data_IF_687105337993
#
_entry.id   IF_687105337993
#
_cell.length_a   1.000
_cell.length_b   1.000
_cell.length_c   1.000
_cell.angle_alpha   90.00
_cell.angle_beta   90.00
_cell.angle_gamma   90.00
#
_symmetry.space_group_name_H-M   'P 1'
#
loop_
_entity.id
_entity.type
_entity.pdbx_description
1 polymer ?
#
# COMPACT_ATOMS: atom_id res chain seq x y z
N UNK A 1 18.35 -1.80 2.68
CA UNK A 1 17.14 -0.99 2.25
C UNK A 1 16.95 0.12 2.63
N UNK A 2 17.17 1.22 2.27
CA UNK A 2 16.25 3.01 3.04
C UNK A 2 15.36 2.56 2.68
N UNK A 3 14.52 2.49 4.03
CA UNK A 3 13.28 3.09 4.32
C UNK A 3 13.22 4.91 3.89
N UNK A 4 11.78 4.93 3.73
CA UNK A 4 11.25 6.16 3.63
C UNK A 4 11.37 6.78 5.25
N UNK A 5 12.24 7.55 4.97
CA UNK A 5 13.07 8.36 6.49
C UNK A 5 11.83 9.41 6.84
N UNK A 6 11.05 9.87 6.13
CA UNK A 6 9.88 10.87 6.36
C UNK A 6 8.85 10.63 5.88
N UNK A 7 7.94 11.50 6.25
CA UNK A 7 6.55 11.78 5.63
C UNK A 7 5.82 13.20 5.90
N UNK A 8 5.08 13.70 4.78
CA UNK A 8 4.60 15.26 4.89
C UNK A 8 3.03 15.04 5.00
N UNK A 9 2.46 15.95 5.42
CA UNK A 9 0.82 15.81 5.81
C UNK A 9 0.08 16.15 4.60
N UNK A 10 -0.49 15.19 4.01
CA UNK A 10 -1.85 16.03 2.86
C UNK A 10 -1.31 17.38 2.56
N UNK A 11 -1.68 18.50 3.76
CA UNK A 11 -1.62 20.01 3.96
C UNK A 11 -0.55 20.50 4.05
N UNK A 12 0.59 19.99 4.10
CA UNK A 12 1.91 20.49 4.34
C UNK A 12 2.35 21.00 5.84
N UNK A 13 1.42 20.79 6.75
CA UNK A 13 1.68 21.34 8.11
C UNK A 13 2.52 20.43 9.05
N UNK A 14 2.20 19.22 9.02
CA UNK A 14 3.29 18.32 9.36
C UNK A 14 4.27 17.66 8.61
N UNK A 15 5.73 17.39 9.34
CA UNK A 15 6.35 16.23 8.99
C UNK A 15 6.52 15.33 10.01
N UNK A 16 6.89 14.48 9.46
CA UNK A 16 6.79 13.52 10.30
C UNK A 16 8.23 11.96 10.24
N UNK A 17 8.86 11.58 11.06
CA UNK A 17 10.03 10.94 10.95
C UNK A 17 10.63 10.14 12.59
N UNK A 18 12.11 9.62 12.31
CA UNK A 18 12.58 9.58 13.39
C UNK A 18 14.08 10.32 13.86
N UNK A 19 14.37 10.73 14.54
CA UNK A 19 15.65 10.84 14.99
C UNK A 19 16.80 9.82 14.98
N UNK A 20 17.74 9.45 15.01
CA UNK A 20 18.95 8.75 15.45
C UNK A 20 19.79 9.17 16.17
N UNK A 21 20.62 8.62 17.01
CA UNK A 21 20.90 8.66 18.15
C UNK A 21 21.62 7.69 18.32
N UNK A 22 23.20 7.76 18.98
CA UNK A 22 24.00 6.71 19.88
C UNK A 22 23.93 6.48 21.12
N UNK A 23 23.30 5.48 21.90
CA UNK A 23 23.37 5.56 23.00
C UNK A 23 24.54 5.45 23.68
N UNK A 24 24.82 5.11 24.86
CA UNK A 24 25.92 5.13 25.71
C UNK A 24 26.61 3.51 25.84
N UNK A 25 25.83 2.66 25.25
CA UNK A 25 26.67 1.28 24.72
C UNK A 25 26.77 0.97 23.53
N UNK A 26 27.09 2.12 22.74
CA UNK A 26 27.35 2.19 21.49
C UNK A 26 26.20 1.79 20.69
N UNK A 27 24.77 1.78 20.85
CA UNK A 27 23.77 1.18 20.36
C UNK A 27 23.23 2.36 19.88
N UNK A 28 22.34 1.88 18.28
CA UNK A 28 21.86 3.15 17.61
C UNK A 28 19.97 3.07 18.69
N UNK A 29 19.72 3.78 18.42
CA UNK A 29 18.28 4.63 19.44
C UNK A 29 17.90 5.54 18.53
N UNK A 30 16.56 5.07 18.08
CA UNK A 30 15.66 5.60 17.25
C UNK A 30 14.45 6.04 18.21
N UNK A 31 13.85 7.82 18.24
CA UNK A 31 12.95 8.49 18.27
C UNK A 31 12.18 8.99 17.40
N UNK A 32 10.77 8.95 17.33
CA UNK A 32 9.81 10.09 16.26
C UNK A 32 10.00 11.00 16.77
N UNK A 33 9.39 11.54 15.88
CA UNK A 33 9.69 13.34 15.51
C UNK A 33 8.42 13.78 15.10
N UNK A 34 7.77 14.40 15.20
CA UNK A 34 6.53 15.74 14.80
C UNK A 34 7.31 16.66 14.51
N UNK A 35 7.22 17.67 13.52
CA UNK A 35 7.60 18.65 13.61
C UNK A 35 6.40 19.60 12.44
N UNK A 36 5.67 20.50 13.65
CA UNK A 36 4.79 21.48 13.06
C UNK A 36 5.09 22.52 12.16
N UNK A 37 5.40 22.46 11.03
CA UNK A 37 5.67 23.66 9.97
C UNK A 37 5.07 25.09 10.43
N UNK A 38 4.20 25.08 10.57
CA UNK A 38 3.02 26.35 10.78
C UNK A 38 3.79 27.02 12.15
N UNK A 39 3.83 26.20 13.48
CA UNK A 39 4.00 26.83 14.54
C UNK A 39 5.75 27.25 15.03
N UNK A 40 6.67 26.11 14.20
CA UNK A 40 7.96 25.34 14.66
C UNK A 40 8.34 24.44 15.70
N UNK A 41 7.25 24.05 16.21
CA UNK A 41 6.81 23.19 17.11
C UNK A 41 7.41 21.47 17.18
N UNK A 42 8.34 20.98 18.02
CA UNK A 42 8.75 19.64 17.69
C UNK A 42 8.19 18.81 18.85
N UNK A 43 7.61 17.77 18.21
CA UNK A 43 7.67 16.82 19.31
C UNK A 43 8.05 15.61 19.08
N UNK A 44 8.88 15.25 20.27
CA UNK A 44 9.70 13.89 19.99
C UNK A 44 9.64 13.12 21.49
N UNK A 45 9.37 11.65 20.54
CA UNK A 45 8.82 10.48 21.87
C UNK A 45 10.00 9.65 21.70
N UNK A 46 10.82 9.75 23.05
CA UNK A 46 12.07 9.04 23.04
C UNK A 46 12.59 9.06 24.42
N UNK A 47 13.58 7.99 24.46
CA UNK A 47 13.69 7.08 24.04
C UNK A 47 12.50 5.45 23.80
N UNK A 48 12.11 5.49 23.03
CA UNK A 48 10.46 4.63 22.82
C UNK A 48 11.19 3.03 23.71
N UNK A 49 10.06 2.72 24.52
CA UNK A 49 10.63 1.54 25.49
C UNK A 49 10.88 0.63 24.37
N UNK A 50 11.56 -0.41 24.96
CA UNK A 50 12.72 -1.34 24.91
C UNK A 50 12.15 -2.40 23.67
N UNK A 51 10.54 -2.33 23.03
CA UNK A 51 9.69 -2.88 21.75
C UNK A 51 10.13 -2.45 20.95
N UNK A 52 11.03 -1.57 20.52
CA UNK A 52 11.01 -1.02 19.46
C UNK A 52 12.13 -0.72 19.39
N UNK A 53 13.47 -1.73 18.90
CA UNK A 53 14.32 -2.02 18.36
C UNK A 53 14.96 -1.33 17.10
N UNK A 54 13.63 -0.88 16.11
CA UNK A 54 14.25 -0.66 14.80
C UNK A 54 12.72 -0.06 14.24
N UNK A 55 12.50 1.34 14.14
CA UNK A 55 11.79 2.03 13.40
C UNK A 55 12.01 1.83 11.61
N UNK A 56 11.76 1.10 10.81
CA UNK A 56 12.51 0.68 9.75
C UNK A 56 11.70 1.82 8.70
N UNK A 57 10.50 2.47 9.12
CA UNK A 57 9.89 2.82 7.67
C UNK A 57 8.87 4.11 8.33
N UNK A 58 8.95 5.26 8.36
CA UNK A 58 7.85 6.19 8.01
C UNK A 58 7.00 6.18 7.20
N UNK A 59 5.73 5.57 7.78
CA UNK A 59 4.75 5.48 6.79
C UNK A 59 3.66 6.46 6.15
N UNK A 60 3.20 7.29 7.22
CA UNK A 60 2.47 8.19 6.66
C UNK A 60 2.15 8.93 8.16
N UNK A 61 1.66 10.26 7.75
CA UNK A 61 1.10 11.51 9.03
C UNK A 61 -0.35 12.01 8.21
N UNK A 62 -1.15 12.15 9.40
CA UNK A 62 -2.54 12.74 8.95
C UNK A 62 -2.50 14.77 9.27
N UNK A 63 -2.87 15.42 8.61
CA UNK A 63 -3.39 16.91 9.31
C UNK A 63 -3.81 17.20 10.21
N UNK A 64 -3.59 16.09 11.19
CA UNK A 64 -3.80 16.31 12.63
C UNK A 64 -2.38 16.21 13.79
N UNK A 65 -1.38 15.50 12.40
CA UNK A 65 -0.15 15.41 13.43
C UNK A 65 -0.10 13.74 14.00
N UNK A 66 -0.79 12.70 13.43
CA UNK A 66 -0.80 11.50 13.76
C UNK A 66 0.27 11.08 12.99
N UNK A 67 1.53 10.45 13.29
CA UNK A 67 2.62 9.90 12.64
C UNK A 67 2.54 8.57 12.64
N UNK A 68 2.63 7.32 11.46
CA UNK A 68 2.85 6.17 11.59
C UNK A 68 3.93 5.49 11.55
N UNK A 69 4.66 4.85 12.24
CA UNK A 69 6.21 3.97 12.01
C UNK A 69 5.88 2.77 12.03
N UNK A 70 6.06 2.04 11.04
CA UNK A 70 6.57 0.45 11.08
C UNK A 70 7.82 -0.11 11.94
N UNK A 71 7.42 -0.41 12.80
CA UNK A 71 8.52 -1.59 13.66
C UNK A 71 8.79 -2.51 13.05
N UNK A 72 9.93 -2.81 12.98
CA UNK A 72 10.67 -3.53 12.15
C UNK A 72 11.03 -4.83 12.77
N UNK A 73 11.12 -4.75 14.06
CA UNK A 73 11.45 -5.95 15.01
C UNK A 73 10.60 -6.83 15.29
N UNK A 74 9.13 -6.32 15.83
CA UNK A 74 7.59 -6.67 16.00
C UNK A 74 6.68 -7.09 15.46
N UNK A 75 7.09 -6.49 13.86
CA UNK A 75 6.27 -6.40 12.85
C UNK A 75 5.02 -5.06 13.37
N UNK A 76 4.66 -4.95 12.32
CA UNK A 76 3.01 -3.97 12.58
C UNK A 76 3.56 -2.04 11.99
N UNK A 77 2.19 -1.66 12.93
CA UNK A 77 2.42 0.10 12.98
C UNK A 77 2.28 0.56 14.22
N UNK A 78 3.14 1.58 14.87
CA UNK A 78 2.68 2.00 15.98
C UNK A 78 2.35 3.70 15.42
N UNK A 79 1.79 4.11 15.92
CA UNK A 79 0.84 5.73 15.89
C UNK A 79 1.08 6.77 16.87
N UNK A 80 2.06 7.56 16.50
CA UNK A 80 2.18 8.99 17.65
C UNK A 80 1.31 10.43 17.54
N UNK A 81 1.16 10.77 18.38
CA UNK A 81 0.45 12.36 18.38
C UNK A 81 1.07 13.41 18.75
N UNK A 82 0.79 14.33 18.31
CA UNK A 82 0.76 15.62 19.19
C UNK A 82 0.67 16.03 20.36
N UNK A 83 -0.42 14.82 20.88
CA UNK A 83 -0.63 14.76 22.29
C UNK A 83 0.36 14.43 23.08
N UNK A 84 0.91 13.58 22.47
CA UNK A 84 2.20 12.66 23.12
C UNK A 84 1.37 10.87 23.61
N UNK A 85 0.32 10.88 23.05
CA UNK A 85 -0.38 9.74 22.70
C UNK A 85 0.76 8.64 21.83
N UNK A 86 0.86 7.41 22.06
CA UNK A 86 1.55 6.29 21.23
C UNK A 86 0.32 5.23 21.68
N UNK A 87 0.00 4.96 20.41
CA UNK A 87 -0.94 3.84 19.97
C UNK A 87 -0.82 2.57 19.09
N UNK A 88 -0.94 1.41 19.08
CA UNK A 88 -0.72 0.29 18.56
C UNK A 88 -2.16 0.32 17.53
N UNK A 89 -2.14 0.41 16.67
CA UNK A 89 -3.42 -0.11 15.75
C UNK A 89 -3.35 -1.37 15.67
N UNK A 90 -4.95 -2.00 16.29
CA UNK A 90 -5.53 -3.28 16.44
C UNK A 90 -6.09 -3.64 15.18
N UNK A 91 -5.41 -5.55 15.16
CA UNK A 91 -6.07 -6.54 13.85
C UNK A 91 -7.81 -6.12 14.37
N UNK A 92 -8.51 -7.01 13.51
CA UNK A 92 -9.90 -7.30 13.26
C UNK A 92 -9.49 -8.59 14.19
N UNK A 93 -10.85 -9.35 14.75
CA UNK A 93 -10.98 -10.21 15.76
C UNK A 93 -10.82 -11.70 14.85
N UNK A 94 -9.61 -12.21 15.20
CA UNK A 94 -9.25 -13.85 14.59
C UNK A 94 -8.08 -13.75 14.11
N UNK A 95 -7.66 -12.62 14.06
CA UNK A 95 -6.30 -12.22 13.02
C UNK A 95 -5.31 -11.94 14.33
N UNK A 96 -4.00 -13.03 13.84
CA UNK A 96 -2.82 -13.21 14.70
C UNK A 96 -1.50 -12.16 14.32
N UNK A 97 -1.93 -11.53 13.42
CA UNK A 97 -0.53 -10.54 13.22
C UNK A 97 -0.88 -8.84 13.52
N UNK A 98 0.36 -8.42 13.71
CA UNK A 98 -0.03 -7.09 14.37
C UNK A 98 -0.27 -6.09 12.64
N UNK A 99 -0.83 -5.02 12.60
CA UNK A 99 -1.21 -4.71 11.13
C UNK A 99 -0.43 -3.68 10.44
N UNK A 100 -0.02 -4.18 9.22
CA UNK A 100 0.74 -2.20 9.18
C UNK A 100 0.03 -1.46 8.58
N UNK A 101 0.04 -0.27 8.71
CA UNK A 101 -0.63 1.14 8.74
C UNK A 101 0.23 1.77 7.34
N UNK A 102 -0.91 1.69 5.98
CA UNK A 102 0.65 2.25 4.96
C UNK A 102 0.07 3.77 4.42
N UNK A 103 -1.78 4.30 4.59
CA UNK A 103 -1.54 5.36 4.47
C UNK A 103 -3.01 6.34 5.60
N UNK A 104 -2.76 7.30 5.37
CA UNK A 104 -4.14 7.81 6.32
C UNK A 104 -4.62 8.79 5.32
N UNK A 105 -6.22 8.98 5.10
CA UNK A 105 -6.89 10.34 5.18
C UNK A 105 -6.40 11.35 5.66
N UNK A 106 -6.98 12.46 5.07
CA UNK A 106 -6.28 14.13 5.35
C UNK A 106 -6.87 14.53 6.92
N UNK A 107 -7.79 14.05 7.50
CA UNK A 107 -8.71 14.26 8.47
C UNK A 107 -8.25 12.88 9.69
N UNK A 108 -7.19 12.22 9.64
CA UNK A 108 -7.08 11.16 9.95
C UNK A 108 -7.90 10.00 10.39
N UNK A 109 -9.64 10.59 10.03
CA UNK A 109 -10.62 9.67 10.62
C UNK A 109 -10.66 7.66 9.82
N UNK A 110 -9.69 7.71 8.11
CA UNK A 110 -9.15 6.21 7.83
C UNK A 110 -7.86 6.37 7.86
N UNK A 111 -7.63 4.87 7.73
CA UNK A 111 -6.43 4.54 8.08
C UNK A 111 -6.71 3.07 7.09
N UNK A 112 -5.36 2.69 6.16
CA UNK A 112 -5.42 1.68 5.33
C UNK A 112 -4.35 1.05 5.66
N UNK A 113 -4.36 0.05 5.65
CA UNK A 113 -2.96 -1.08 5.38
C UNK A 113 -3.26 -2.36 5.31
N UNK A 114 -3.01 -3.59 5.85
CA UNK A 114 -3.32 -4.92 5.56
C UNK A 114 -2.56 -5.71 6.99
N UNK A 115 -3.22 -7.03 7.17
CA UNK A 115 -2.66 -7.73 8.31
C UNK A 115 -1.65 -8.34 7.16
N UNK A 116 -0.50 -8.58 8.81
CA UNK A 116 0.71 -9.80 8.93
C UNK A 116 -0.39 -10.89 8.91
N UNK A 117 -1.05 -12.26 8.51
CA UNK A 117 -0.95 -13.09 8.74
C UNK A 117 -0.12 -13.92 8.16
N UNK A 118 0.74 -15.04 8.99
CA UNK A 118 1.23 -15.81 9.24
C UNK A 118 1.55 -17.18 8.07
N UNK A 119 1.42 -15.90 6.55
CA UNK A 119 0.88 -16.47 5.10
C UNK A 119 1.97 -17.41 4.67
N UNK A 120 3.50 -17.75 5.54
CA UNK A 120 4.11 -18.83 5.40
C UNK A 120 3.98 -19.76 6.08
N UNK A 121 3.44 -19.74 7.01
CA UNK A 121 2.72 -21.07 8.22
C UNK A 121 2.23 -21.58 8.06
N UNK A 122 0.83 -21.05 7.42
CA UNK A 122 -0.27 -21.83 7.73
C UNK A 122 -1.33 -21.37 6.22
N UNK A 123 -0.61 -21.04 5.06
CA UNK A 123 -1.29 -20.77 3.65
C UNK A 123 -2.55 -19.70 3.91
N UNK A 124 -2.49 -18.52 4.80
CA UNK A 124 -2.86 -17.56 5.11
C UNK A 124 -3.15 -16.49 3.86
N UNK A 125 -4.05 -16.03 3.25
CA UNK A 125 -3.78 -14.44 2.79
C UNK A 125 -3.90 -13.44 3.39
N UNK A 126 -2.95 -12.39 2.66
CA UNK A 126 -2.94 -11.29 3.46
C UNK A 126 -4.24 -10.56 2.57
N UNK A 127 -4.54 -10.11 3.96
CA UNK A 127 -5.99 -8.87 3.96
C UNK A 127 -6.04 -7.81 4.13
N UNK A 128 -6.30 -7.25 3.06
CA UNK A 128 -6.53 -5.71 3.11
C UNK A 128 -7.55 -4.95 4.04
N UNK A 129 -7.33 -4.15 4.82
CA UNK A 129 -7.74 -3.68 5.95
C UNK A 129 -7.87 -1.89 5.53
N UNK A 130 -9.52 -1.48 6.29
CA UNK A 130 -9.76 -0.03 6.82
C UNK A 130 -9.64 -0.04 8.28
N UNK A 131 -9.19 0.87 8.76
CA UNK A 131 -10.09 1.35 9.97
C UNK A 131 -10.26 2.94 9.80
N UNK A 132 -11.82 2.71 10.74
CA UNK A 132 -12.37 4.24 10.71
C UNK A 132 -12.58 4.70 12.15
N UNK A 133 -11.84 5.72 12.68
CA UNK A 133 -12.08 5.83 14.03
C UNK A 133 -10.86 5.20 14.46
N UNK A 134 -10.20 4.43 14.35
CA UNK A 134 -9.20 3.74 14.84
C UNK A 134 -10.04 1.73 15.02
N UNK A 135 -11.30 1.93 14.21
CA UNK A 135 -11.88 0.63 14.47
C UNK A 135 -11.35 -0.16 13.21
N UNK A 136 -11.10 -1.26 13.35
CA UNK A 136 -10.37 -2.24 11.80
C UNK A 136 -11.69 -3.38 11.48
N UNK A 137 -11.99 -2.60 9.96
CA UNK A 137 -12.30 -3.42 9.13
C UNK A 137 -12.06 -4.58 8.20
N UNK A 138 -12.19 -5.48 7.62
CA UNK A 138 -11.85 -6.24 6.28
C UNK A 138 -12.08 -5.68 5.40
N UNK A 139 -11.26 -4.83 4.13
CA UNK A 139 -11.81 -4.48 2.75
C UNK A 139 -12.76 -5.76 1.73
N UNK A 140 -13.41 -5.43 0.91
CA UNK A 140 -13.80 -6.60 0.17
C UNK A 140 -12.77 -7.16 -0.54
N UNK A 141 -12.97 -8.67 -0.63
CA UNK A 141 -12.44 -8.99 -1.67
C UNK A 141 -12.75 -9.43 -3.04
N UNK A 142 -11.86 -9.49 -3.83
CA UNK A 142 -12.49 -9.72 -5.23
C UNK A 142 -12.70 -11.43 -5.55
N UNK A 143 -13.25 -12.13 -6.19
CA UNK A 143 -13.83 -13.17 -6.39
C UNK A 143 -12.33 -13.78 -6.94
N UNK A 144 -11.65 -13.09 -7.93
CA UNK A 144 -10.40 -13.34 -8.73
C UNK A 144 -9.11 -12.88 -8.91
N UNK A 145 -7.89 -13.18 -8.88
CA UNK A 145 -7.14 -11.90 -8.97
C UNK A 145 -7.06 -11.45 -10.20
N UNK A 146 -6.03 -10.78 -10.35
CA UNK A 146 -6.63 -9.89 -12.29
C UNK A 146 -5.88 -10.68 -13.71
N UNK A 147 -5.41 -12.04 -13.24
CA UNK A 147 -5.18 -13.49 -14.14
C UNK A 147 -6.72 -14.09 -13.81
N UNK A 148 -7.85 -13.39 -13.55
CA UNK A 148 -9.07 -14.74 -13.31
C UNK A 148 -8.53 -16.02 -12.57
N UNK A 149 -7.30 -16.04 -11.90
CA UNK A 149 -7.11 -16.86 -11.24
C UNK A 149 -7.63 -17.36 -9.46
N UNK A 150 -7.60 -18.25 -8.47
CA UNK A 150 -7.38 -17.98 -7.17
C UNK A 150 -6.43 -17.30 -6.71
N UNK A 151 -6.26 -16.91 -5.85
CA UNK A 151 -5.44 -15.93 -4.68
C UNK A 151 -4.55 -16.89 -4.15
N UNK A 152 -3.01 -16.76 -4.23
CA UNK A 152 -2.01 -17.36 -3.74
C UNK A 152 -1.13 -16.82 -2.03
N UNK A 153 -1.53 -15.42 -2.60
CA UNK A 153 -0.43 -14.22 -1.56
C UNK A 153 -1.74 -13.43 -1.17
N UNK A 154 -2.61 -12.81 -1.64
CA UNK A 154 -3.62 -11.45 -1.12
C UNK A 154 -3.49 -10.88 -1.62
N UNK A 155 -3.92 -9.32 -0.73
CA UNK A 155 -4.49 -8.37 -1.24
C UNK A 155 -3.85 -7.30 -0.20
N UNK A 156 -3.16 -6.07 -0.23
CA UNK A 156 -2.77 -5.23 0.61
C UNK A 156 -3.23 -3.65 0.31
N UNK A 157 -3.75 -3.15 1.16
CA UNK A 157 -4.13 -1.82 0.91
C UNK A 157 -2.74 -0.90 1.07
N UNK A 158 -2.77 0.06 0.21
CA UNK A 158 -1.35 0.89 -0.29
C UNK A 158 -1.90 2.04 0.27
N UNK A 159 -2.79 2.48 -0.26
CA UNK A 159 -3.01 4.31 -0.27
C UNK A 159 -4.69 4.49 0.18
N UNK A 160 -4.78 5.69 0.39
CA UNK A 160 -5.47 6.20 0.10
C UNK A 160 -6.15 7.63 -0.03
N UNK A 161 -7.29 8.24 -0.95
CA UNK A 161 -7.54 9.94 -1.59
C UNK A 161 -7.59 10.81 0.16
N UNK A 162 -7.14 11.75 -0.14
CA UNK A 162 -7.33 12.91 0.88
C UNK A 162 -8.48 13.04 1.66
N UNK A 163 -9.75 13.00 0.91
CA UNK A 163 -11.04 12.58 0.90
C UNK A 163 -11.61 11.15 1.64
N UNK A 164 -10.47 10.15 1.52
CA UNK A 164 -10.74 9.01 1.96
C UNK A 164 -11.93 8.49 1.02
N UNK A 165 -12.25 8.71 0.05
CA UNK A 165 -13.20 8.07 -0.71
C UNK A 165 -12.98 7.13 -2.05
N UNK A 166 -11.30 7.32 -2.38
CA UNK A 166 -11.13 6.07 -3.10
C UNK A 166 -9.85 5.23 -2.48
N UNK A 167 -9.91 3.95 -2.08
CA UNK A 167 -8.76 3.49 -1.24
C UNK A 167 -7.83 2.29 -2.61
N UNK A 168 -6.83 2.19 -2.73
CA UNK A 168 -6.12 1.51 -3.59
C UNK A 168 -5.46 0.57 -2.78
N UNK A 169 -5.14 -0.73 -3.88
CA UNK A 169 -4.26 -1.46 -3.16
C UNK A 169 -3.89 -2.47 -4.23
N UNK A 170 -2.74 -3.48 -3.92
CA UNK A 170 -2.16 -4.35 -4.94
C UNK A 170 -1.95 -5.54 -4.09
N UNK A 171 -2.67 -6.98 -5.33
CA UNK A 171 -2.12 -7.80 -5.33
C UNK A 171 -0.66 -8.44 -5.52
N UNK A 172 -0.04 -9.04 -4.83
CA UNK A 172 0.87 -9.98 -5.13
C UNK A 172 0.65 -11.74 -5.43
N UNK A 173 0.71 -11.30 -6.63
CA UNK A 173 0.35 -12.85 -7.24
C UNK A 173 1.59 -13.15 -8.36
N UNK A 174 2.56 -14.33 -8.23
CA UNK A 174 3.70 -14.88 -8.88
C UNK A 174 4.40 -13.21 -9.68
N UNK A 175 4.95 -12.88 -8.58
CA UNK A 175 5.83 -11.64 -8.68
C UNK A 175 4.99 -10.54 -9.26
N UNK A 176 3.78 -10.63 -9.70
CA UNK A 176 3.19 -9.49 -10.49
C UNK A 176 2.29 -8.85 -9.00
N UNK A 177 2.35 -7.83 -9.72
CA UNK A 177 1.56 -6.66 -8.78
C UNK A 177 0.47 -5.61 -9.20
N UNK A 178 -0.43 -6.47 -9.37
CA UNK A 178 -1.61 -5.82 -10.03
C UNK A 178 -2.69 -4.97 -9.14
N UNK A 179 -2.79 -3.89 -9.36
CA UNK A 179 -3.63 -3.12 -8.80
C UNK A 179 -4.82 -3.00 -8.87
N UNK A 180 -5.57 -2.80 -7.80
CA UNK A 180 -7.17 -2.44 -7.70
C UNK A 180 -7.51 -1.28 -6.93
N UNK A 181 -8.57 -0.74 -6.39
CA UNK A 181 -9.50 0.05 -5.58
C UNK A 181 -10.80 -0.25 -5.00
N UNK A 182 -10.91 0.20 -3.89
CA UNK A 182 -12.33 0.45 -3.64
C UNK A 182 -12.78 1.89 -3.89
N UNK A 183 -14.58 1.93 -3.79
CA UNK A 183 -14.99 3.15 -3.32
C UNK A 183 -15.38 3.53 -2.02
N UNK A 184 -15.46 4.24 -0.94
CA UNK A 184 -15.87 4.12 -0.06
C UNK A 184 -16.51 5.25 0.20
N UNK A 185 -18.02 5.22 0.29
CA UNK A 185 -18.47 6.20 0.25
C UNK A 185 -18.88 7.05 1.71
N UNK A 186 -18.22 6.41 3.32
CA UNK A 186 -18.27 6.70 4.13
C UNK A 186 -19.00 5.30 5.38
N UNK A 187 -20.31 4.96 4.58
CA UNK A 187 -20.98 3.67 5.13
C UNK A 187 -20.95 3.12 4.51
N UNK A 188 -20.47 2.51 3.67
CA UNK A 188 -20.78 1.37 2.77
C UNK A 188 -19.09 1.18 1.60
N UNK A 189 -18.44 0.13 1.64
CA UNK A 189 -17.16 0.05 0.58
C UNK A 189 -18.05 -0.85 -0.15
N UNK A 190 -17.60 -0.13 -1.77
CA UNK A 190 -17.99 -1.10 -3.09
C UNK A 190 -17.02 -2.38 -2.81
N UNK A 191 -17.27 -3.46 -3.84
CA UNK A 191 -16.64 -4.25 -4.13
C UNK A 191 -15.29 -3.57 -5.06
N UNK A 192 -14.26 -4.38 -4.60
CA UNK A 192 -13.01 -3.61 -5.80
C UNK A 192 -13.03 -3.68 -7.52
N UNK A 193 -12.78 -2.90 -7.84
CA UNK A 193 -11.94 -2.95 -8.86
C UNK A 193 -10.82 -3.08 -9.93
N UNK A 194 -10.11 -3.95 -10.57
CA UNK A 194 -8.95 -4.08 -10.99
C UNK A 194 -8.46 -2.77 -12.00
N UNK A 195 -7.37 -2.14 -11.64
CA UNK A 195 -6.91 -1.18 -12.20
C UNK A 195 -6.87 -1.49 -14.34
N UNK A 196 -6.67 -0.44 -14.93
CA UNK A 196 -6.93 -0.49 -16.38
C UNK A 196 -7.06 -2.16 -16.93
N UNK A 197 -8.58 -2.20 -16.31
CA UNK A 197 -9.54 -3.25 -16.71
C UNK A 197 -10.25 -2.75 -18.02
N UNK A 198 -9.97 -1.46 -19.18
CA UNK A 198 -10.28 -0.70 -19.66
C UNK A 198 -9.42 -1.40 -20.91
N UNK A 199 -8.23 -1.51 -20.60
CA UNK A 199 -6.86 -1.92 -21.68
C UNK A 199 -6.22 -3.04 -21.33
N UNK A 200 -7.00 -4.09 -20.85
CA UNK A 200 -6.24 -5.22 -20.45
C UNK A 200 -6.86 -6.27 -21.38
N UNK A 201 -5.74 -7.11 -22.49
CA UNK A 201 -5.98 -7.85 -23.36
C UNK A 201 -5.03 -9.07 -22.86
N UNK A 202 -5.66 -10.41 -23.06
CA UNK A 202 -5.32 -11.89 -22.91
C UNK A 202 -4.81 -12.56 -24.17
N UNK A 203 -4.06 -12.67 -24.14
CA UNK A 203 -3.80 -14.16 -24.99
C UNK A 203 -2.90 -15.22 -24.06
N UNK A 204 -3.40 -16.85 -24.79
CA UNK A 204 -2.58 -18.24 -24.54
C UNK A 204 -1.45 -18.50 -25.37
N UNK A 205 -0.23 -17.99 -25.06
CA UNK A 205 0.87 -18.33 -25.65
C UNK A 205 1.65 -19.63 -25.32
N UNK A 206 2.43 -20.20 -26.17
CA UNK A 206 3.23 -21.60 -26.24
C UNK A 206 4.44 -21.04 -25.46
N UNK A 207 4.78 -21.13 -24.26
CA UNK A 207 6.19 -21.44 -24.25
C UNK A 207 7.08 -22.84 -24.08
N UNK A 208 8.36 -22.60 -24.37
CA UNK A 208 8.99 -23.79 -24.06
C UNK A 208 9.94 -23.20 -22.59
N UNK A 209 9.89 -24.53 -21.73
CA UNK A 209 11.45 -24.11 -21.08
C UNK A 209 11.81 -25.53 -20.14
N UNK A 210 12.87 -25.69 -20.92
CA UNK A 210 14.21 -27.16 -21.04
C UNK A 210 13.57 -28.34 -21.46
N UNK A 211 12.70 -27.69 -23.20
CA UNK A 211 11.74 -28.67 -23.82
C UNK A 211 10.97 -29.39 -23.56
N UNK A 212 10.24 -28.54 -22.51
CA UNK A 212 8.81 -28.68 -22.38
C UNK A 212 7.97 -27.54 -22.52
N UNK A 213 6.78 -27.96 -23.21
CA UNK A 213 5.86 -26.66 -23.79
C UNK A 213 5.08 -27.11 -22.96
N UNK A 214 4.23 -25.75 -22.83
CA UNK A 214 3.44 -25.45 -21.94
C UNK A 214 2.46 -24.16 -22.53
N UNK A 215 1.20 -24.07 -22.06
CA UNK A 215 0.11 -22.89 -22.42
C UNK A 215 0.73 -21.87 -21.41
N UNK A 216 1.03 -20.89 -21.13
CA UNK A 216 0.61 -19.78 -20.51
C UNK A 216 -0.42 -18.51 -21.30
N UNK A 217 -1.01 -17.85 -20.00
CA UNK A 217 -1.51 -17.02 -20.34
C UNK A 217 -0.77 -15.44 -19.74
N UNK A 218 -0.64 -14.87 -21.10
CA UNK A 218 -0.07 -13.33 -20.99
C UNK A 218 -1.10 -12.48 -20.83
N UNK A 219 -0.57 -11.39 -19.75
CA UNK A 219 -2.31 -10.36 -19.82
C UNK A 219 -1.53 -8.98 -20.28
N UNK A 220 -1.45 -8.34 -21.36
CA UNK A 220 -1.43 -7.17 -21.40
C UNK A 220 -2.50 -6.10 -20.52
N UNK A 221 -1.81 -4.48 -19.97
CA UNK A 221 -2.52 -3.91 -19.32
C UNK A 221 -2.96 -4.41 -17.77
N UNK A 222 -1.96 -5.17 -17.35
CA UNK A 222 -2.05 -5.25 -15.63
C UNK A 222 -1.35 -3.73 -15.47
N UNK A 223 -1.98 -3.41 -14.89
CA UNK A 223 -1.31 -1.96 -13.90
C UNK A 223 -1.12 -2.36 -12.44
N UNK A 224 0.49 -2.21 -12.64
CA UNK A 224 1.27 -2.37 -11.90
C UNK A 224 1.60 -0.86 -10.65
N UNK A 225 1.94 -1.45 -9.20
CA UNK A 225 2.47 -0.81 -8.80
C UNK A 225 3.63 -0.24 -8.95
N UNK A 226 4.11 0.76 -8.88
CA UNK A 226 5.43 1.62 -8.84
C UNK A 226 6.13 1.72 -7.78
N UNK A 227 7.45 2.08 -7.74
CA UNK A 227 7.85 2.40 -6.19
C UNK A 227 6.98 3.48 -5.51
N UNK A 228 6.58 4.98 -6.06
CA UNK A 228 5.91 5.46 -5.98
C UNK A 228 4.21 5.99 -6.55
N UNK A 229 3.89 5.00 -6.98
CA UNK A 229 2.36 4.91 -6.96
C UNK A 229 1.37 5.50 -5.46
N UNK A 230 0.70 6.58 -6.49
CA UNK A 230 -0.24 7.11 -5.43
C UNK A 230 -1.64 7.33 -5.90
N UNK A 231 -2.61 7.25 -5.22
CA UNK A 231 -3.80 8.20 -5.52
C UNK A 231 -3.66 9.84 -5.71
N UNK A 232 -4.26 10.59 -6.42
CA UNK A 232 -4.54 11.59 -6.09
C UNK A 232 -4.91 11.96 -4.57
N UNK A 233 -5.08 13.41 -4.12
CA UNK A 233 -5.58 14.15 -3.12
C UNK A 233 -7.25 14.00 -3.38
N UNK A 234 -7.64 14.40 -4.58
CA UNK A 234 -9.15 14.12 -4.88
C UNK A 234 -9.66 12.42 -5.50
N UNK A 235 -9.13 11.56 -5.22
CA UNK A 235 -9.22 10.54 -5.51
C UNK A 235 -9.09 10.09 -7.09
N UNK A 236 -9.76 11.34 -7.86
CA UNK A 236 -9.85 10.94 -9.54
C UNK A 236 -8.46 10.20 -10.20
N UNK A 237 -7.75 10.07 -9.83
CA UNK A 237 -6.16 9.77 -10.45
C UNK A 237 -5.45 8.47 -9.58
N UNK A 238 -5.37 7.36 -9.89
CA UNK A 238 -4.58 6.23 -9.66
C UNK A 238 -3.32 6.39 -10.79
N UNK A 239 -1.78 6.85 -10.49
CA UNK A 239 -1.06 6.63 -11.28
C UNK A 239 -0.20 5.25 -10.94
N UNK A 240 0.15 4.70 -11.95
CA UNK A 240 0.77 3.24 -11.80
C UNK A 240 1.56 2.98 -13.08
N UNK A 241 1.82 1.86 -13.63
CA UNK A 241 2.68 1.09 -14.53
C UNK A 241 1.49 0.16 -15.37
N UNK A 242 2.05 0.58 -16.70
CA UNK A 242 1.09 -0.59 -17.72
C UNK A 242 2.11 -2.05 -17.75
N UNK A 243 2.02 -2.84 -17.84
CA UNK A 243 3.17 -4.09 -18.25
C UNK A 243 2.29 -4.68 -19.64
N UNK A 244 2.87 -4.93 -20.37
CA UNK A 244 3.01 -5.08 -22.13
C UNK A 244 3.68 -6.61 -21.98
N UNK A 245 2.70 -7.85 -22.19
CA UNK A 245 3.71 -9.14 -21.85
C UNK A 245 3.88 -9.99 -23.34
N UNK A 246 2.77 -9.68 -24.10
CA UNK A 246 3.12 -9.83 -25.52
C UNK A 246 2.58 -8.79 -26.69
N UNK A 247 2.92 -8.92 -28.02
CA UNK A 247 2.48 -8.06 -28.98
C UNK A 247 0.98 -9.08 -29.50
N UNK A 248 0.20 -7.85 -29.43
CA UNK A 248 -1.32 -8.36 -29.34
C UNK A 248 -1.79 -8.51 -31.40
N UNK A 249 -0.23 -8.25 -32.30
CA UNK A 249 -0.39 -8.80 -33.28
C UNK A 249 -0.03 -9.84 -33.80
N UNK A 250 0.85 -10.13 -33.34
CA UNK A 250 1.63 -11.84 -33.51
C UNK A 250 1.16 -12.77 -32.49
N UNK A 251 0.80 -12.34 -31.36
CA UNK A 251 0.36 -13.11 -30.34
C UNK A 251 1.77 -13.37 -29.70
N UNK A 252 3.07 -12.75 -29.63
CA UNK A 252 4.30 -13.89 -29.53
C UNK A 252 4.47 -13.21 -28.24
N UNK A 253 5.29 -13.89 -27.10
CA UNK A 253 5.73 -13.37 -25.80
C UNK A 253 6.59 -11.99 -26.24
N UNK A 254 6.83 -11.21 -25.64
CA UNK A 254 7.56 -10.00 -25.58
C UNK A 254 8.57 -9.82 -24.41
N UNK A 255 9.71 -9.47 -24.63
CA UNK A 255 10.30 -8.99 -22.95
C UNK A 255 9.33 -7.98 -22.33
N UNK A 256 9.13 -8.08 -21.29
CA UNK A 256 8.37 -7.33 -20.50
C UNK A 256 8.40 -5.67 -20.97
N UNK A 257 8.14 -5.53 -21.51
CA UNK A 257 7.74 -3.54 -21.40
C UNK A 257 6.43 -2.99 -20.52
N UNK A 258 7.09 -1.46 -20.34
CA UNK A 258 6.85 -0.85 -19.09
C UNK A 258 6.50 0.81 -19.43
N UNK A 259 5.18 0.97 -19.07
CA UNK A 259 5.26 2.87 -19.34
C UNK A 259 4.14 3.05 -18.53
N UNK A 260 4.58 4.70 -17.82
CA UNK A 260 3.60 4.93 -17.25
C UNK A 260 2.16 4.94 -17.84
N UNK A 261 1.29 4.54 -16.75
CA UNK A 261 0.15 4.85 -16.82
C UNK A 261 -0.80 6.05 -15.63
N UNK A 262 -2.08 6.21 -16.29
CA UNK A 262 -3.07 6.84 -14.92
C UNK A 262 -4.08 6.51 -15.75
N UNK A 263 -4.62 6.02 -14.23
CA UNK A 263 -6.45 5.46 -14.31
C UNK A 263 -6.88 6.25 -13.77
N UNK A 264 -8.08 7.02 -14.40
CA UNK A 264 -9.21 7.74 -14.38
C UNK A 264 -10.45 7.04 -13.09
N UNK A 265 -10.64 7.50 -11.93
CA UNK A 265 -11.48 6.62 -10.92
C UNK A 265 -13.41 7.23 -11.49
N UNK A 266 -13.46 7.90 -12.16
CA UNK A 266 -14.76 8.16 -12.02
C UNK A 266 -15.29 8.01 -13.55
N UNK A 267 -14.41 8.21 -14.69
CA UNK A 267 -14.65 7.42 -16.22
C UNK A 267 -14.34 5.93 -16.33
N UNK A 268 -13.48 5.34 -15.65
CA UNK A 268 -12.83 4.03 -15.94
C UNK A 268 -11.89 4.24 -16.95
N UNK A 269 -11.18 5.10 -17.10
CA UNK A 269 -9.95 4.97 -18.29
C UNK A 269 -9.22 5.16 -17.83
N UNK A 270 -8.30 4.24 -18.77
CA UNK A 270 -6.69 4.44 -18.90
C UNK A 270 -5.64 5.28 -19.73
N UNK A 271 -5.20 6.17 -19.77
CA UNK A 271 -4.02 6.77 -20.20
C UNK A 271 -2.84 6.48 -20.23
N UNK A 272 -2.24 5.16 -21.20
CA UNK A 272 -0.69 5.20 -21.32
C UNK A 272 0.31 6.20 -21.78
N UNK A 273 1.33 6.43 -21.04
CA UNK A 273 2.38 7.04 -21.90
C UNK A 273 3.13 7.17 -22.93
N UNK A 274 3.55 6.68 -23.69
CA UNK A 274 4.21 5.79 -24.40
C UNK A 274 5.25 6.98 -25.08
N UNK A 275 6.58 6.77 -25.17
CA UNK A 275 7.54 8.00 -25.67
C UNK A 275 7.28 7.70 -27.26
#
# INVERSE_FOLDING_TARGET
MFGKRGAMSPNGRFVGGYAASVAPDDSWQYSPVITDLETGEVYEFGPYPEAIHFLTQTMCISDHGVLFIKDGYNGGTVAFDTEGNITEPRSPEGYKGKPTIEATSSDGKYWVGYANDDILSEGGLTRPLLWTDGIPAELPFPDKNFRNEDFRVGIMARGISANGEIIYGTSWENSDFGMLYWKNDGANIEKPQWVGKDVRETATVRMSNNGIEYDYTCVNGIICQAWNTQVSPSGKWIAGRYRKEFDPETEQPIDQEHYAAFYNTETEKTIIVED
#
